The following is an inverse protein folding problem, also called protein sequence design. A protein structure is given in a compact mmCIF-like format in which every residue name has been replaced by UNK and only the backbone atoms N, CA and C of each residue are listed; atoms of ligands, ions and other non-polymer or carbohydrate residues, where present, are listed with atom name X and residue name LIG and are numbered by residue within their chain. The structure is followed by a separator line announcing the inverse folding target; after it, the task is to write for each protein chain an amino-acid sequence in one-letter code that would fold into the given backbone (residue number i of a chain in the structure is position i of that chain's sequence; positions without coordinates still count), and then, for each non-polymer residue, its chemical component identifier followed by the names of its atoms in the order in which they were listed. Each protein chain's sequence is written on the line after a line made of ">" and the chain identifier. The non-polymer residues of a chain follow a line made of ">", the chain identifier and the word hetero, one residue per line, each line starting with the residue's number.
data_IF_870031700846
#
_entry.id   IF_870031700846
#
_cell.length_a   1.000
_cell.length_b   1.000
_cell.length_c   1.000
_cell.angle_alpha   90.00
_cell.angle_beta   90.00
_cell.angle_gamma   90.00
#
_symmetry.space_group_name_H-M   'P 1'
#
loop_
_entity.id
_entity.type
_entity.pdbx_description
1 polymer ?
#
# COMPACT_ATOMS: atom_id res chain seq x y z
N UNK A 1 -24.62 -9.49 -2.90
CA UNK A 1 -23.30 -8.39 -2.55
C UNK A 1 -22.14 -8.63 -2.89
N UNK A 2 -21.22 -7.75 -3.73
CA UNK A 2 -20.12 -8.17 -3.42
C UNK A 2 -19.37 -8.22 -2.26
N UNK A 3 -18.21 -9.53 -2.32
CA UNK A 3 -17.05 -8.82 -1.06
C UNK A 3 -16.46 -7.42 -1.44
N UNK A 4 -16.04 -6.83 0.12
CA UNK A 4 -15.95 -5.62 0.07
C UNK A 4 -14.19 -5.54 0.43
N UNK A 5 -13.33 -5.01 0.15
CA UNK A 5 -12.06 -5.37 -0.31
C UNK A 5 -11.24 -3.57 0.00
N UNK A 6 -10.51 -3.49 1.00
CA UNK A 6 -9.48 -1.90 1.24
C UNK A 6 -7.95 -2.46 0.43
N UNK A 7 -8.06 -1.45 -0.47
CA UNK A 7 -6.41 -1.30 -0.89
C UNK A 7 -5.54 -0.44 -0.46
N UNK A 8 -4.47 -0.72 0.05
CA UNK A 8 -3.82 0.27 0.80
C UNK A 8 -2.26 0.14 0.11
N UNK A 9 -1.70 1.71 -0.01
CA UNK A 9 -0.05 1.69 -0.48
C UNK A 9 0.70 0.96 0.67
N UNK A 10 1.96 0.48 -0.21
CA UNK A 10 3.04 -0.19 0.76
C UNK A 10 3.62 1.30 1.32
N UNK A 11 4.70 0.65 1.79
CA UNK A 11 5.51 2.03 2.96
C UNK A 11 7.14 1.56 2.24
N UNK A 12 7.64 2.97 2.38
CA UNK A 12 9.29 2.76 1.87
C UNK A 12 10.00 2.54 3.17
N UNK A 13 9.23 2.52 4.41
CA UNK A 13 9.89 2.33 5.72
C UNK A 13 9.37 0.87 5.78
N UNK A 14 10.18 0.27 6.35
CA UNK A 14 9.89 -1.43 6.39
C UNK A 14 10.63 -2.13 7.60
N UNK A 15 10.18 -3.04 8.46
CA UNK A 15 11.29 -3.43 9.60
C UNK A 15 12.14 -4.57 9.11
N UNK A 16 13.56 -4.59 9.40
CA UNK A 16 14.33 -5.07 8.58
C UNK A 16 14.62 -6.51 9.10
N UNK A 17 14.45 -7.19 10.03
CA UNK A 17 14.47 -8.36 10.60
C UNK A 17 13.09 -9.18 9.92
N UNK A 18 13.31 -10.53 9.86
CA UNK A 18 12.45 -11.35 9.22
C UNK A 18 12.57 -12.81 10.69
N UNK A 19 11.15 -13.36 10.31
CA UNK A 19 10.50 -14.36 10.94
C UNK A 19 11.04 -15.77 10.28
N UNK A 20 10.27 -15.71 9.26
CA UNK A 20 9.81 -16.67 8.47
C UNK A 20 11.33 -17.26 7.39
N UNK A 21 11.25 -17.94 6.79
CA UNK A 21 12.11 -18.40 6.04
C UNK A 21 12.20 -17.87 4.13
N UNK A 22 13.58 -17.37 4.07
CA UNK A 22 13.44 -17.05 2.55
C UNK A 22 12.13 -17.14 1.80
N UNK A 23 11.92 -16.24 1.00
CA UNK A 23 11.17 -16.88 -0.73
C UNK A 23 11.99 -17.83 -1.00
N UNK A 24 11.43 -19.11 -1.84
CA UNK A 24 12.08 -20.04 -2.70
C UNK A 24 12.28 -20.06 -4.44
N UNK A 25 10.26 -19.50 -4.56
CA UNK A 25 9.79 -19.01 -5.51
C UNK A 25 8.75 -17.68 -5.32
N UNK A 26 8.99 -16.84 -6.78
CA UNK A 26 8.55 -15.90 -7.04
C UNK A 26 7.46 -15.85 -8.32
N UNK A 27 6.49 -15.21 -8.17
CA UNK A 27 5.20 -14.88 -9.49
C UNK A 27 6.20 -14.40 -10.56
N UNK A 28 5.78 -14.83 -11.77
CA UNK A 28 6.35 -14.64 -13.35
C UNK A 28 7.27 -12.94 -12.94
N UNK A 29 6.19 -12.38 -12.87
CA UNK A 29 6.28 -10.70 -12.76
C UNK A 29 7.62 -9.92 -12.22
N UNK A 30 7.13 -10.68 -10.89
CA UNK A 30 8.46 -10.28 -9.45
C UNK A 30 9.41 -10.63 -10.45
N UNK A 31 9.65 -11.92 -10.87
CA UNK A 31 10.94 -12.31 -11.65
C UNK A 31 11.86 -11.77 -12.47
N UNK A 32 10.52 -11.16 -13.37
CA UNK A 32 10.92 -10.31 -14.23
C UNK A 32 11.68 -9.34 -13.82
N UNK A 33 10.60 -8.44 -12.63
CA UNK A 33 11.16 -6.63 -12.52
C UNK A 33 12.65 -6.75 -11.64
N UNK A 34 13.06 -8.14 -10.72
CA UNK A 34 13.70 -8.39 -9.87
C UNK A 34 14.97 -8.94 -11.09
N UNK A 35 14.97 -9.20 -12.37
CA UNK A 35 15.56 -9.16 -13.78
C UNK A 35 16.07 -7.88 -14.08
N UNK A 36 14.93 -7.72 -14.24
CA UNK A 36 15.28 -6.23 -14.87
C UNK A 36 16.08 -4.69 -13.88
N UNK A 37 15.72 -4.77 -12.43
CA UNK A 37 16.47 -3.92 -11.92
C UNK A 37 18.20 -4.90 -11.60
N UNK A 38 17.87 -6.08 -11.73
CA UNK A 38 19.42 -6.27 -11.43
C UNK A 38 20.59 -6.27 -12.81
N UNK A 39 19.92 -6.26 -13.77
CA UNK A 39 20.51 -5.97 -15.20
C UNK A 39 20.55 -4.40 -15.72
N UNK A 40 19.80 -3.57 -14.67
CA UNK A 40 19.94 -2.26 -15.02
C UNK A 40 21.30 -1.44 -14.86
N UNK A 41 21.53 -0.92 -15.53
CA UNK A 41 23.04 0.00 -16.14
C UNK A 41 23.23 1.34 -15.81
N UNK A 42 21.98 1.60 -15.93
CA UNK A 42 21.47 3.32 -15.75
C UNK A 42 22.13 3.75 -14.33
N UNK A 43 21.61 5.11 -14.13
CA UNK A 43 22.17 5.55 -12.95
C UNK A 43 21.03 4.96 -11.87
N UNK A 44 21.33 4.39 -10.72
CA UNK A 44 20.76 3.91 -9.76
C UNK A 44 20.35 5.42 -8.67
N UNK A 45 21.02 5.81 -8.44
CA UNK A 45 21.30 7.55 -7.99
C UNK A 45 19.48 8.48 -8.15
N UNK A 46 19.52 8.65 -9.86
CA UNK A 46 18.20 9.10 -10.56
C UNK A 46 17.22 7.90 -10.33
N UNK A 47 17.42 6.63 -10.47
CA UNK A 47 16.07 5.99 -10.84
C UNK A 47 15.48 6.27 -8.98
N UNK A 48 16.17 5.71 -8.25
CA UNK A 48 15.87 5.73 -6.75
C UNK A 48 15.42 7.29 -5.62
N UNK A 49 16.15 8.49 -6.90
CA UNK A 49 15.69 9.81 -6.36
C UNK A 49 16.54 9.86 -4.97
N UNK A 50 17.77 9.13 -4.86
CA UNK A 50 18.46 8.73 -3.83
C UNK A 50 20.25 9.19 -3.76
N UNK A 51 21.10 9.83 -2.90
CA UNK A 51 22.71 9.74 -3.07
C UNK A 51 22.98 9.05 -2.17
N UNK A 52 24.31 8.98 -2.22
CA UNK A 52 25.04 8.49 -1.25
C UNK A 52 24.91 7.24 -0.16
N UNK A 53 24.98 7.20 1.51
CA UNK A 53 24.41 6.38 2.23
C UNK A 53 23.35 5.63 2.24
N UNK A 54 22.30 6.48 1.71
CA UNK A 54 20.56 5.79 1.10
C UNK A 54 20.70 5.29 0.33
N UNK A 55 21.49 5.52 -0.68
CA UNK A 55 21.78 4.06 -2.18
C UNK A 55 22.58 3.41 -1.90
N UNK A 56 23.51 3.28 -0.94
CA UNK A 56 24.07 1.93 -0.77
C UNK A 56 23.32 1.42 0.52
N UNK A 57 22.95 2.08 1.04
CA UNK A 57 21.61 0.73 1.86
C UNK A 57 20.40 0.66 1.20
N UNK A 58 19.57 1.25 0.12
CA UNK A 58 19.06 0.46 -1.14
C UNK A 58 19.59 -0.82 -1.73
N UNK A 59 20.91 -0.33 -2.63
CA UNK A 59 22.00 -1.44 -3.13
C UNK A 59 21.72 -2.30 -1.62
N UNK A 60 22.38 -2.85 -0.80
CA UNK A 60 22.58 -3.84 0.18
C UNK A 60 20.95 -4.76 0.35
N UNK A 61 20.04 -3.65 0.68
CA UNK A 61 18.63 -4.59 0.89
C UNK A 61 18.69 -5.43 -0.44
N UNK A 62 18.36 -4.79 -1.27
CA UNK A 62 18.10 -5.19 -2.92
C UNK A 62 18.93 -6.86 -2.80
N UNK A 63 20.36 -6.29 -2.68
CA UNK A 63 21.35 -7.84 -2.67
C UNK A 63 20.84 -8.98 -2.23
N UNK A 64 20.03 -8.66 -0.97
CA UNK A 64 19.79 -9.74 -0.22
C UNK A 64 18.16 -10.05 -0.27
N UNK A 65 17.17 -9.87 -1.35
CA UNK A 65 16.10 -10.01 -1.36
C UNK A 65 15.76 -11.46 -1.21
N UNK A 66 16.83 -12.57 -2.09
CA UNK A 66 16.55 -14.02 -2.28
C UNK A 66 16.94 -14.48 -0.58
N UNK A 67 17.90 -13.86 -0.23
CA UNK A 67 18.18 -14.48 1.21
C UNK A 67 17.73 -13.97 2.30
N UNK A 68 16.81 -12.74 2.31
CA UNK A 68 16.44 -12.35 3.87
C UNK A 68 15.41 -13.13 4.03
N UNK A 69 15.16 -13.39 5.45
CA UNK A 69 13.95 -13.07 5.68
C UNK A 69 12.79 -12.79 5.72
N UNK A 70 12.07 -13.27 5.54
CA UNK A 70 10.34 -12.70 5.62
C UNK A 70 9.75 -12.61 6.87
N UNK A 71 8.48 -11.58 6.31
CA UNK A 71 7.57 -11.47 7.24
C UNK A 71 6.32 -11.23 6.83
N UNK A 72 5.14 -11.67 7.54
CA UNK A 72 3.64 -10.97 6.84
C UNK A 72 3.71 -9.42 6.35
N UNK A 73 3.14 -9.21 5.28
CA UNK A 73 3.30 -7.99 4.40
C UNK A 73 3.09 -6.88 5.40
N UNK A 74 1.58 -7.08 6.13
CA UNK A 74 1.22 -5.64 7.13
C UNK A 74 2.38 -5.73 8.20
N UNK A 75 3.14 -6.83 8.78
CA UNK A 75 4.29 -6.66 9.98
C UNK A 75 5.57 -6.00 9.32
N UNK A 76 5.66 -6.22 8.07
CA UNK A 76 6.69 -5.68 7.22
C UNK A 76 6.72 -4.01 6.70
N UNK A 77 5.98 -3.32 6.79
CA UNK A 77 5.81 -2.17 6.07
C UNK A 77 5.25 -1.58 7.98
N UNK A 78 6.36 -0.11 7.74
CA UNK A 78 6.34 0.21 9.28
C UNK A 78 6.04 1.65 8.77
N UNK A 79 5.33 2.24 7.66
CA UNK A 79 5.13 3.79 7.14
C UNK A 79 3.68 4.08 8.18
N UNK A 80 3.73 6.01 7.87
CA UNK A 80 2.86 6.47 8.94
C UNK A 80 1.23 5.73 8.72
N UNK A 81 0.59 5.09 7.64
CA UNK A 81 -0.61 4.42 7.36
C UNK A 81 -0.27 3.45 7.97
N UNK A 82 0.30 2.54 8.47
CA UNK A 82 0.78 1.31 8.70
C UNK A 82 1.03 1.84 10.63
N UNK A 83 1.04 2.96 11.01
CA UNK A 83 1.06 3.24 12.29
C UNK A 83 -0.37 3.50 13.00
N UNK A 84 -0.79 4.08 11.70
CA UNK A 84 -2.45 4.32 11.77
C UNK A 84 -3.70 3.42 11.91
N UNK A 85 -3.23 1.98 11.28
CA UNK A 85 -4.14 1.18 11.19
C UNK A 85 -3.39 0.49 13.02
N UNK A 86 -2.70 0.50 13.03
CA UNK A 86 -2.03 -0.25 14.35
C UNK A 86 -2.34 -1.75 14.52
N UNK A 87 -1.99 -2.46 13.70
CA UNK A 87 -2.45 -4.30 13.28
C UNK A 87 -2.24 -4.86 14.56
N UNK A 88 -1.06 -5.00 15.31
CA UNK A 88 -0.81 -5.47 16.50
C UNK A 88 -2.21 -5.33 17.54
N UNK A 89 -3.18 -4.36 17.52
CA UNK A 89 -4.09 -3.56 18.43
C UNK A 89 -5.37 -3.75 17.86
N UNK A 90 -5.68 -4.79 16.86
CA UNK A 90 -6.62 -4.66 15.84
C UNK A 90 -7.86 -5.75 16.60
N UNK A 91 -8.93 -5.52 17.02
CA UNK A 91 -9.32 -7.04 17.70
C UNK A 91 -9.91 -8.16 16.56
N UNK A 92 -10.57 -7.64 15.54
CA UNK A 92 -10.90 -8.67 14.33
C UNK A 92 -9.63 -9.01 13.15
N UNK A 93 -8.67 -9.46 13.55
CA UNK A 93 -7.63 -10.07 13.25
C UNK A 93 -8.19 -10.34 11.53
N UNK A 94 -9.43 -11.48 11.64
CA UNK A 94 -9.77 -12.55 10.79
C UNK A 94 -10.03 -11.87 9.53
N UNK A 95 -10.93 -10.42 10.32
CA UNK A 95 -11.49 -10.06 9.30
C UNK A 95 -10.92 -8.60 8.34
N UNK A 96 -9.72 -7.81 9.46
CA UNK A 96 -8.27 -7.58 8.57
C UNK A 96 -7.89 -8.03 7.39
N UNK A 97 -7.68 -9.33 7.83
CA UNK A 97 -6.75 -10.33 7.22
C UNK A 97 -7.49 -10.52 5.68
N UNK A 98 -9.03 -10.98 5.82
CA UNK A 98 -9.59 -11.33 4.94
C UNK A 98 -9.64 -9.60 3.79
N UNK A 99 -9.95 -8.55 4.16
CA UNK A 99 -10.19 -7.58 3.61
C UNK A 99 -9.17 -6.56 3.18
N UNK A 100 -8.43 -6.42 3.88
CA UNK A 100 -7.02 -5.87 3.58
C UNK A 100 -5.90 -6.26 2.29
N UNK A 101 -5.85 -5.51 1.65
CA UNK A 101 -4.67 -5.82 0.54
C UNK A 101 -3.75 -4.60 -0.09
N UNK A 102 -2.29 -4.71 -0.26
CA UNK A 102 -1.35 -3.96 -0.21
C UNK A 102 -1.39 -3.98 -1.50
N UNK A 103 -0.96 -2.98 -2.37
CA UNK A 103 -0.50 -3.18 -3.71
C UNK A 103 1.05 -2.56 -3.18
N UNK A 104 1.89 -3.49 -3.96
CA UNK A 104 3.41 -3.82 -3.81
C UNK A 104 4.22 -3.49 -5.36
N UNK A 105 4.80 -2.34 -5.32
CA UNK A 105 5.49 -2.60 -6.96
C UNK A 105 5.84 -3.75 -7.22
N UNK A 106 6.59 -4.40 -6.55
CA UNK A 106 7.60 -5.56 -6.70
C UNK A 106 6.29 -6.86 -7.01
N UNK A 107 5.89 -6.92 -5.92
CA UNK A 107 5.15 -8.20 -5.90
C UNK A 107 3.55 -8.00 -6.41
N UNK A 108 3.25 -6.95 -6.63
CA UNK A 108 1.68 -6.71 -7.06
C UNK A 108 0.47 -6.59 -6.00
N UNK A 109 -0.45 -6.71 -6.80
CA UNK A 109 -1.55 -6.68 -5.48
C UNK A 109 -1.31 -8.26 -4.67
N UNK A 110 -1.23 -7.86 -3.00
CA UNK A 110 -0.90 -8.92 -1.87
C UNK A 110 -2.00 -9.11 -0.98
N UNK A 111 -2.34 -10.37 -0.59
CA UNK A 111 -2.87 -10.21 1.08
C UNK A 111 -1.95 -9.73 1.58
N UNK A 112 -2.78 -9.17 3.01
CA UNK A 112 -1.87 -8.30 3.68
C UNK A 112 -0.85 -9.52 4.88
N UNK A 113 -1.45 -10.68 5.33
CA UNK A 113 -0.77 -12.09 5.38
C UNK A 113 0.47 -12.28 4.36
N UNK A 114 0.65 -11.94 2.92
CA UNK A 114 1.43 -12.88 2.32
C UNK A 114 3.22 -12.74 3.12
N UNK A 115 3.75 -13.36 2.89
CA UNK A 115 5.23 -13.27 3.20
C UNK A 115 5.96 -12.66 1.88
N UNK A 116 6.75 -11.74 2.72
CA UNK A 116 7.90 -11.04 1.87
C UNK A 116 8.59 -10.55 2.09
N UNK A 117 10.31 -10.35 1.67
CA UNK A 117 11.09 -10.14 2.13
C UNK A 117 11.42 -8.39 2.04
N UNK A 118 12.28 -7.77 3.47
CA UNK A 118 12.87 -6.74 3.41
C UNK A 118 13.28 -6.15 1.53
N UNK A 119 12.76 -5.14 1.48
CA UNK A 119 13.23 -4.98 -0.73
C UNK A 119 12.50 -3.30 -0.31
N UNK A 120 13.75 -2.65 -1.57
CA UNK A 120 13.40 -1.61 -1.81
C UNK A 120 12.86 -1.36 -3.51
N UNK A 121 11.45 -1.51 -4.04
CA UNK A 121 11.24 -1.11 -5.21
C UNK A 121 9.68 -0.43 -5.42
N UNK A 122 9.70 0.50 -6.64
CA UNK A 122 8.42 1.76 -6.57
C UNK A 122 7.71 0.72 -8.04
N UNK A 123 6.50 1.20 -7.65
CA UNK A 123 5.14 0.55 -8.68
C UNK A 123 5.87 1.40 -10.24
N UNK A 124 6.67 2.87 -10.14
CA UNK A 124 6.84 3.07 -11.59
C UNK A 124 7.74 2.42 -12.22
N UNK A 125 8.97 1.83 -11.22
CA UNK A 125 9.92 1.23 -11.77
C UNK A 125 9.86 -0.01 -13.06
N UNK A 126 10.50 0.16 -14.37
CA UNK A 126 10.41 -0.75 -15.09
C UNK A 126 8.78 -1.02 -15.86
N UNK A 127 8.37 -0.57 -15.89
CA UNK A 127 7.09 -0.49 -16.15
C UNK A 127 5.69 -1.26 -15.03
N UNK A 128 6.41 -1.61 -13.57
CA UNK A 128 5.93 -2.71 -12.72
C UNK A 128 3.95 -2.82 -12.72
N UNK A 129 3.73 -1.30 -12.78
CA UNK A 129 2.33 -0.55 -12.82
C UNK A 129 1.51 -1.27 -13.77
N UNK A 130 2.00 -1.13 -15.36
CA UNK A 130 1.31 -1.97 -16.43
C UNK A 130 1.53 -3.37 -16.38
N UNK A 131 2.47 -4.00 -15.75
CA UNK A 131 2.39 -5.29 -15.86
C UNK A 131 2.04 -6.03 -14.67
N UNK A 132 1.76 -5.47 -14.03
CA UNK A 132 0.62 -5.89 -12.74
C UNK A 132 -1.19 -5.74 -13.33
N UNK A 133 -1.17 -4.58 -13.90
CA UNK A 133 -2.73 -4.10 -14.51
C UNK A 133 -3.67 -5.04 -14.56
N UNK A 134 -3.28 -6.08 -15.75
CA UNK A 134 -4.04 -7.12 -16.31
C UNK A 134 -4.55 -7.80 -14.92
N UNK A 135 -3.70 -8.73 -14.48
CA UNK A 135 -3.43 -9.45 -13.50
C UNK A 135 -4.83 -9.01 -11.92
N UNK A 136 -4.41 -7.44 -11.96
CA UNK A 136 -5.06 -6.73 -10.66
C UNK A 136 -6.39 -6.61 -11.01
N UNK A 137 -6.89 -6.39 -12.05
CA UNK A 137 -8.07 -5.90 -12.67
C UNK A 137 -8.95 -7.19 -12.56
N UNK A 138 -8.39 -8.19 -13.20
CA UNK A 138 -9.17 -9.74 -13.13
C UNK A 138 -9.30 -10.27 -11.41
N UNK A 139 -8.60 -9.99 -11.10
CA UNK A 139 -8.77 -10.25 -9.36
C UNK A 139 -9.90 -9.30 -8.14
N UNK A 140 -9.71 -8.26 -8.92
CA UNK A 140 -11.02 -6.84 -8.42
C UNK A 140 -12.50 -7.22 -8.87
N UNK A 141 -12.82 -7.80 -10.10
CA UNK A 141 -13.87 -8.06 -10.63
C UNK A 141 -15.18 -8.34 -10.11
N UNK A 142 -14.87 -9.46 -8.78
CA UNK A 142 -15.32 -10.16 -7.64
C UNK A 142 -15.81 -9.12 -6.62
N UNK A 143 -14.79 -7.93 -6.82
CA UNK A 143 -15.58 -7.37 -5.21
C UNK A 143 -15.38 -5.20 -5.51
N UNK A 144 -16.52 -5.35 -4.52
CA UNK A 144 -16.08 -4.09 -4.08
C UNK A 144 -14.88 -3.05 -3.69
N UNK A 145 -14.28 -2.46 -4.02
CA UNK A 145 -13.17 -1.96 -4.01
C UNK A 145 -13.30 -0.55 -3.08
N UNK A 146 -12.28 -0.66 -1.82
CA UNK A 146 -12.49 0.67 -1.08
C UNK A 146 -11.06 1.05 -1.21
N UNK A 147 -10.75 2.20 -2.53
CA UNK A 147 -9.22 2.26 -3.00
C UNK A 147 -8.67 3.40 -2.12
N UNK A 148 -7.67 3.18 -1.34
CA UNK A 148 -6.68 4.20 -0.13
C UNK A 148 -5.34 4.41 -0.90
N UNK A 149 -5.14 3.95 -2.43
CA UNK A 149 -3.91 4.03 -2.96
C UNK A 149 -3.68 5.54 -3.38
N UNK A 150 -2.35 6.29 -3.69
CA UNK A 150 -1.84 7.13 -4.20
C UNK A 150 -2.16 7.31 -5.69
N UNK A 151 -2.29 8.60 -6.50
CA UNK A 151 -2.48 8.68 -7.83
C UNK A 151 -1.08 7.67 -8.46
N UNK A 152 0.23 7.30 -8.17
CA UNK A 152 1.07 7.20 -8.81
C UNK A 152 0.87 5.52 -8.75
N UNK A 153 -0.17 4.69 -7.86
CA UNK A 153 -0.63 3.66 -8.69
C UNK A 153 -1.92 3.72 -9.53
N UNK A 154 -2.56 4.66 -10.18
CA UNK A 154 -3.77 4.52 -10.87
C UNK A 154 -3.35 3.34 -11.81
N UNK A 155 -2.36 3.38 -12.54
CA UNK A 155 -1.81 3.06 -13.67
C UNK A 155 -1.85 1.21 -13.40
N UNK A 156 -1.96 0.54 -12.14
CA UNK A 156 -2.40 -0.77 -12.29
C UNK A 156 -3.41 -1.39 -11.48
N UNK A 157 -3.97 -0.57 -11.16
CA UNK A 157 -5.78 -0.75 -10.47
C UNK A 157 -6.76 -0.14 -11.34
N UNK A 158 -7.57 -0.73 -12.03
CA UNK A 158 -8.86 -0.84 -12.80
C UNK A 158 -9.69 -1.50 -11.70
N UNK A 159 -11.11 -0.68 -11.39
CA UNK A 159 -12.29 -1.96 -10.88
C UNK A 159 -13.23 -1.06 -10.95
N UNK A 160 -14.42 -2.43 -11.54
CA UNK A 160 -15.56 -1.68 -11.87
C UNK A 160 -16.38 -1.19 -10.57
N UNK A 161 -16.69 -2.00 -9.79
CA UNK A 161 -16.96 -1.47 -8.60
C UNK A 161 -16.12 -1.13 -7.23
N UNK A 162 -16.37 0.46 -6.70
CA UNK A 162 -16.20 0.73 -5.72
C UNK A 162 -16.05 2.02 -5.38
N UNK A 163 -15.05 2.55 -4.71
CA UNK A 163 -14.91 4.12 -4.34
C UNK A 163 -13.69 4.42 -4.03
N UNK A 164 -12.86 5.74 -4.78
CA UNK A 164 -11.76 6.41 -4.56
C UNK A 164 -11.83 6.84 -2.84
N UNK A 165 -10.90 6.85 -2.18
CA UNK A 165 -11.31 7.39 -0.89
C UNK A 165 -10.06 8.51 -0.31
N UNK A 166 -9.69 9.96 -0.71
CA UNK A 166 -8.76 10.59 -0.49
C UNK A 166 -8.82 11.39 1.11
N UNK A 167 -8.13 11.96 1.21
CA UNK A 167 -7.85 12.74 2.37
C UNK A 167 -7.29 13.75 1.97
N UNK A 168 -7.65 15.13 2.31
CA UNK A 168 -7.62 16.24 1.50
C UNK A 168 -7.48 17.39 2.61
N UNK A 169 -6.88 18.13 2.69
CA UNK A 169 -7.17 19.45 3.85
C UNK A 169 -7.33 20.80 2.83
N UNK A 170 -7.70 22.02 3.33
CA UNK A 170 -8.29 23.13 2.53
C UNK A 170 -7.75 24.08 3.20
N UNK A 171 -6.85 25.14 2.82
CA UNK A 171 -6.25 26.04 3.51
C UNK A 171 -6.76 26.95 2.63
N UNK A 172 -7.58 28.07 3.31
CA UNK A 172 -8.43 29.89 2.87
C UNK A 172 -8.74 28.76 1.39
N UNK A 173 -9.86 27.50 1.56
CA UNK A 173 -10.41 27.29 0.23
C UNK A 173 -9.54 26.28 -0.89
N UNK A 174 -8.57 26.44 -1.01
CA UNK A 174 -7.00 25.66 -1.37
C UNK A 174 -6.72 24.46 -1.19
N UNK A 175 -6.34 23.17 -1.75
CA UNK A 175 -5.85 22.13 -1.49
C UNK A 175 -4.46 22.32 -1.50
N UNK A 176 -4.22 22.03 0.04
CA UNK A 176 -2.85 22.01 1.24
C UNK A 176 -2.83 20.34 0.94
N UNK A 177 -1.47 20.58 1.45
CA UNK A 177 -0.71 18.61 1.48
C UNK A 177 -0.86 18.26 2.53
N UNK A 178 -1.71 17.47 2.82
CA UNK A 178 -2.30 16.53 3.99
C UNK A 178 -1.02 16.01 5.35
N UNK A 179 0.07 16.13 4.35
CA UNK A 179 1.60 15.53 4.87
C UNK A 179 1.45 13.99 5.76
N UNK A 180 2.03 14.22 6.96
CA UNK A 180 2.09 12.71 7.88
C UNK A 180 0.69 12.96 8.30
N UNK A 181 0.02 14.08 8.71
CA UNK A 181 -1.32 13.35 9.40
C UNK A 181 -2.73 12.92 8.39
N UNK A 182 -2.70 13.22 7.27
CA UNK A 182 -3.31 13.09 6.15
C UNK A 182 -3.20 11.15 6.25
N UNK A 183 -1.92 10.84 6.05
CA UNK A 183 -1.46 9.53 6.22
C UNK A 183 -1.67 8.87 7.44
N UNK A 184 -1.75 9.22 8.83
CA UNK A 184 -2.20 8.65 9.54
C UNK A 184 -3.70 8.20 9.93
N UNK A 185 -4.42 9.00 9.61
CA UNK A 185 -5.72 9.24 9.53
C UNK A 185 -6.50 8.35 8.15
N UNK A 186 -5.38 8.59 7.10
CA UNK A 186 -5.82 6.48 6.36
C UNK A 186 -5.67 6.04 7.19
N UNK A 187 -5.03 5.76 8.11
CA UNK A 187 -4.36 4.21 8.67
C UNK A 187 -5.46 4.04 9.86
N UNK A 188 -6.37 5.07 10.49
CA UNK A 188 -6.98 4.94 11.64
C UNK A 188 -8.22 5.03 10.89
N UNK A 189 -8.68 5.06 9.51
CA UNK A 189 -10.02 4.88 8.90
C UNK A 189 -10.23 3.36 8.89
N UNK A 190 -9.20 2.93 7.28
CA UNK A 190 -8.82 0.95 7.64
C UNK A 190 -9.20 0.50 8.72
N UNK A 191 -8.87 1.03 10.12
CA UNK A 191 -8.65 0.55 11.50
C UNK A 191 -10.13 0.64 11.62
N UNK A 192 -11.01 1.45 11.38
CA UNK A 192 -12.42 1.66 12.19
C UNK A 192 -13.35 1.29 10.92
N UNK A 193 -12.88 1.23 9.56
CA UNK A 193 -13.52 0.54 8.80
C UNK A 193 -13.80 -1.12 9.47
N UNK A 194 -12.74 -1.47 9.69
CA UNK A 194 -12.45 -3.12 10.00
C UNK A 194 -13.52 -3.35 11.57
N UNK A 195 -12.85 -2.54 12.21
CA UNK A 195 -14.03 -2.64 13.85
C UNK A 195 -14.65 -2.21 14.18
N UNK A 196 -15.46 -1.54 12.99
CA UNK A 196 -16.99 -1.73 12.89
C UNK A 196 -17.67 -1.98 11.51
N UNK A 197 -17.09 -3.12 10.96
CA UNK A 197 -17.54 -3.95 10.20
C UNK A 197 -17.89 -3.14 8.90
N UNK A 198 -17.75 -2.28 8.60
CA UNK A 198 -18.18 -1.11 7.47
C UNK A 198 -18.17 -1.53 6.11
N UNK A 199 -19.25 -1.61 5.84
CA UNK A 199 -18.96 -2.45 3.85
C UNK A 199 -20.18 -1.20 2.50
N UNK A 200 -20.50 -0.25 3.52
CA UNK A 200 -21.40 0.73 2.75
C UNK A 200 -20.91 2.01 3.03
N UNK A 201 -21.04 3.11 1.89
CA UNK A 201 -20.47 4.21 1.88
C UNK A 201 -20.71 5.42 2.71
N UNK A 202 -21.95 4.75 2.84
CA UNK A 202 -23.06 5.75 3.63
C UNK A 202 -22.58 6.07 4.90
N UNK A 203 -21.91 5.03 5.56
CA UNK A 203 -21.29 5.16 6.88
C UNK A 203 -20.09 5.83 7.04
N UNK A 204 -19.22 6.16 6.31
CA UNK A 204 -18.42 6.84 5.96
C UNK A 204 -18.45 8.06 6.60
N UNK A 205 -19.63 8.78 6.52
CA UNK A 205 -19.94 10.10 7.38
C UNK A 205 -19.75 9.92 8.86
N UNK A 206 -19.75 8.61 9.56
CA UNK A 206 -19.64 8.32 11.02
C UNK A 206 -17.91 8.15 11.20
N UNK A 207 -17.08 8.20 10.48
CA UNK A 207 -16.12 8.53 10.93
C UNK A 207 -15.45 10.00 10.63
N UNK A 208 -14.91 10.38 12.37
CA UNK A 208 -14.43 11.80 12.50
C UNK A 208 -12.99 11.72 12.98
N UNK A 209 -12.16 12.26 12.70
CA UNK A 209 -10.54 11.83 13.37
C UNK A 209 -9.78 13.09 12.36
N UNK A 210 -9.20 13.80 13.84
CA UNK A 210 -8.63 14.80 12.89
C UNK A 210 -9.13 15.84 12.73
N UNK A 211 -10.38 16.22 12.67
CA UNK A 211 -11.51 17.48 11.91
C UNK A 211 -11.67 16.77 10.22
N UNK A 212 -11.13 16.11 9.75
CA UNK A 212 -11.43 15.39 8.50
C UNK A 212 -13.00 14.97 8.65
N UNK A 213 -14.11 15.36 7.27
CA UNK A 213 -14.85 15.23 7.45
C UNK A 213 -15.61 14.41 6.03
N UNK A 214 -16.53 13.18 5.73
CA UNK A 214 -16.77 13.46 4.32
C UNK A 214 -17.81 13.89 4.06
N UNK A 215 -17.22 14.19 2.61
CA UNK A 215 -17.90 14.94 1.39
C UNK A 215 -17.89 14.50 0.10
N UNK A 216 -18.57 14.05 -0.48
CA UNK A 216 -18.87 13.69 -1.96
C UNK A 216 -17.82 12.58 -2.55
N UNK A 217 -17.14 11.95 -1.66
CA UNK A 217 -16.11 11.05 -2.22
C UNK A 217 -14.96 11.49 -1.64
N UNK A 218 -14.28 12.26 -0.86
CA UNK A 218 -13.32 12.63 -0.03
C UNK A 218 -13.66 12.66 1.37
N UNK A 219 -12.60 12.73 2.15
CA UNK A 219 -12.58 13.49 3.58
C UNK A 219 -11.71 14.52 3.57
N UNK A 220 -12.32 15.41 3.93
CA UNK A 220 -12.00 16.80 3.92
C UNK A 220 -11.78 17.47 4.90
N UNK A 221 -10.75 18.34 5.80
CA UNK A 221 -10.18 18.98 6.80
C UNK A 221 -9.88 20.48 6.46
N UNK A 222 -10.73 21.66 6.93
CA UNK A 222 -10.76 22.54 6.70
C UNK A 222 -9.70 23.47 8.26
N UNK A 223 -8.21 24.40 7.55
CA UNK A 223 -7.27 25.00 7.68
C UNK A 223 -7.37 26.46 7.79
#
# INVERSE_FOLDING_TARGET
>A
MKKVIILIPPSEGKVEDGEYNCLNEFEIVTEKLLRDLDSYSGDLAKLYGLKDKKLTEVKKINSTILKCKTLPAIERYSGVVYQGIDYSSIKNKELFDERVYILSGLFGLINCRKLIPNYKFKIDFFGAGNLWSEKIARFLEDYYVIDLLPQVYQKAVSYDDGIKVEFIVLKNGEKSFAGHEGKLVKGKFVRWLIENDVRDVKRFSEFNEEGYRWEGGKFVKLL
#
